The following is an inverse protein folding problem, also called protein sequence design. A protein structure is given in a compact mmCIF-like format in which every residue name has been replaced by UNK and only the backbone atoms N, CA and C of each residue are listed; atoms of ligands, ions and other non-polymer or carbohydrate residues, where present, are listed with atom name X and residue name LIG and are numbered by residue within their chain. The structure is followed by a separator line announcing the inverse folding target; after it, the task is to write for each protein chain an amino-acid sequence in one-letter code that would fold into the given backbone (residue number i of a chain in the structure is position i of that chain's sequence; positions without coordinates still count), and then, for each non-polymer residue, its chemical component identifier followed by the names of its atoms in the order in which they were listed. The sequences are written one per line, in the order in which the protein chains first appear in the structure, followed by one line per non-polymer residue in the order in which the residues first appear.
data_IF_954636263927
#
_entry.id   IF_954636263927
#
_cell.length_a   1.000
_cell.length_b   1.000
_cell.length_c   1.000
_cell.angle_alpha   90.00
_cell.angle_beta   90.00
_cell.angle_gamma   90.00
#
_symmetry.space_group_name_H-M   'P 1'
#
loop_
_entity.id
_entity.type
_entity.pdbx_description
1 polymer ?
#
# COMPACT_ATOMS: atom_id res chain seq x y z
N UNK A 1 -9.82 -11.17 -6.96
CA UNK A 1 -8.66 -11.96 -6.02
C UNK A 1 -8.10 -10.84 -5.64
N UNK A 2 -7.11 -10.84 -4.70
CA UNK A 2 -6.10 -9.70 -4.64
C UNK A 2 -4.71 -10.94 -4.35
N UNK A 3 -3.51 -9.58 -5.16
CA UNK A 3 -2.01 -10.50 -4.73
C UNK A 3 -1.80 -10.36 -3.96
N UNK A 4 -1.66 -11.70 -2.86
CA UNK A 4 -0.96 -11.51 -1.48
C UNK A 4 0.46 -11.98 -1.26
N UNK A 5 1.01 -12.11 -2.26
CA UNK A 5 2.50 -13.26 -2.40
C UNK A 5 2.69 -13.47 -3.95
N UNK A 6 4.07 -13.32 -3.79
CA UNK A 6 4.63 -13.96 -5.08
C UNK A 6 4.81 -15.02 -5.34
N UNK A 7 4.49 -16.33 -5.75
CA UNK A 7 4.56 -17.14 -6.41
C UNK A 7 6.13 -17.21 -6.93
N UNK A 8 7.03 -18.33 -6.34
CA UNK A 8 8.52 -18.11 -6.75
C UNK A 8 8.80 -19.11 -7.91
N UNK A 9 7.88 -20.00 -8.60
CA UNK A 9 8.20 -20.47 -10.01
C UNK A 9 7.40 -19.66 -11.60
N UNK A 10 8.81 -19.51 -12.16
CA UNK A 10 8.49 -18.65 -13.19
C UNK A 10 7.35 -19.11 -14.20
N UNK A 11 6.60 -20.43 -14.37
CA UNK A 11 5.40 -20.71 -15.18
C UNK A 11 4.47 -21.02 -13.92
N UNK A 12 3.93 -20.41 -13.03
CA UNK A 12 2.94 -20.91 -12.23
C UNK A 12 1.82 -19.89 -13.06
N UNK A 13 1.93 -18.88 -13.25
CA UNK A 13 0.77 -17.88 -13.54
C UNK A 13 0.12 -17.45 -12.78
N UNK A 14 -1.34 -17.48 -12.28
CA UNK A 14 -1.51 -17.50 -10.82
C UNK A 14 -1.71 -18.59 -10.06
N UNK A 15 -1.40 -18.25 -8.94
CA UNK A 15 -1.46 -19.65 -8.54
C UNK A 15 -2.56 -18.95 -6.75
N UNK A 16 -3.86 -20.02 -7.32
CA UNK A 16 -4.72 -20.03 -6.24
C UNK A 16 -4.96 -20.40 -5.15
N UNK A 17 -5.34 -19.53 -4.18
CA UNK A 17 -5.24 -20.30 -2.48
C UNK A 17 -6.82 -20.27 -2.32
N UNK A 18 -7.21 -20.91 -1.64
CA UNK A 18 -8.38 -20.87 -0.41
C UNK A 18 -9.93 -20.80 -1.54
N UNK A 19 -10.86 -19.95 -1.30
CA UNK A 19 -12.40 -19.75 -1.76
C UNK A 19 -11.94 -19.08 -3.22
N UNK A 20 -11.30 -18.77 -3.77
CA UNK A 20 -11.11 -18.10 -5.18
C UNK A 20 -11.12 -19.32 -6.06
N UNK A 21 -10.53 -19.99 -5.10
CA UNK A 21 -9.55 -21.55 -6.45
C UNK A 21 -11.15 -22.31 -6.38
N UNK A 22 -11.96 -22.47 -5.53
CA UNK A 22 -13.29 -23.52 -4.99
C UNK A 22 -14.11 -22.45 -6.13
N UNK A 23 -13.84 -21.60 -6.08
CA UNK A 23 -15.26 -20.72 -6.85
C UNK A 23 -14.91 -20.65 -8.53
N UNK A 24 -13.71 -20.38 -8.91
CA UNK A 24 -13.20 -20.88 -10.43
C UNK A 24 -13.19 -22.36 -10.79
N UNK A 25 -12.86 -23.58 -9.98
CA UNK A 25 -12.43 -24.16 -10.19
C UNK A 25 -13.57 -25.66 -9.88
N UNK A 26 -14.26 -25.02 -8.99
CA UNK A 26 -15.41 -26.05 -8.33
C UNK A 26 -14.26 -27.26 -7.67
N UNK A 27 -14.93 -28.71 -7.98
CA UNK A 27 -14.34 -29.71 -7.34
C UNK A 27 -13.20 -30.59 -8.64
N UNK A 28 -12.58 -29.48 -9.67
CA UNK A 28 -11.80 -29.94 -9.75
C UNK A 28 -10.17 -29.67 -9.54
N UNK A 29 -9.31 -30.73 -9.45
CA UNK A 29 -8.22 -30.48 -8.95
C UNK A 29 -6.87 -30.26 -10.48
N UNK A 30 -6.53 -29.20 -10.12
CA UNK A 30 -5.03 -29.01 -10.58
C UNK A 30 -5.18 -27.76 -11.94
N UNK A 31 -5.23 -27.67 -12.88
CA UNK A 31 -4.42 -26.33 -13.61
C UNK A 31 -5.90 -26.24 -14.43
N UNK A 32 -6.41 -24.86 -14.32
CA UNK A 32 -6.99 -24.13 -15.10
C UNK A 32 -6.59 -23.01 -15.82
N UNK A 33 -7.22 -22.76 -17.61
CA UNK A 33 -6.90 -22.11 -18.17
C UNK A 33 -8.00 -21.23 -18.54
N UNK A 34 -7.56 -19.94 -18.46
CA UNK A 34 -8.23 -19.27 -18.27
C UNK A 34 -7.16 -18.05 -18.81
N UNK A 35 -8.04 -16.31 -18.93
CA UNK A 35 -7.85 -14.87 -18.66
C UNK A 35 -8.24 -14.13 -17.37
N UNK A 36 -7.03 -13.39 -17.45
CA UNK A 36 -6.75 -12.49 -16.24
C UNK A 36 -6.52 -11.14 -16.63
N UNK A 37 -7.17 -9.69 -16.25
CA UNK A 37 -6.78 -8.27 -16.07
C UNK A 37 -7.23 -7.55 -14.63
N UNK A 38 -5.47 -6.48 -14.63
CA UNK A 38 -6.18 -5.97 -13.21
C UNK A 38 -6.82 -5.45 -13.84
N UNK A 39 -7.32 -5.16 -12.27
CA UNK A 39 -8.84 -4.25 -12.31
C UNK A 39 -8.62 -3.34 -10.92
N UNK A 40 -9.40 -2.29 -10.96
CA UNK A 40 -8.98 -1.43 -9.83
C UNK A 40 -10.15 -2.68 -8.86
N UNK A 41 -9.87 -2.46 -7.44
CA UNK A 41 -10.34 -2.94 -6.29
C UNK A 41 -11.53 -2.05 -5.90
N UNK A 42 -11.80 -0.83 -5.93
CA UNK A 42 -12.68 -0.16 -5.78
C UNK A 42 -13.79 -0.78 -5.91
N UNK A 43 -14.79 -0.65 -4.93
CA UNK A 43 -16.29 -1.24 -4.91
C UNK A 43 -15.97 -2.76 -5.35
N UNK A 44 -14.83 -3.13 -4.95
CA UNK A 44 -15.13 -4.57 -4.80
C UNK A 44 -15.49 -5.47 -3.83
N UNK A 45 -16.56 -6.14 -3.29
CA UNK A 45 -17.03 -6.75 -1.89
C UNK A 45 -15.74 -7.47 -1.54
N UNK A 46 -15.44 -7.58 -0.31
CA UNK A 46 -14.44 -8.73 0.51
C UNK A 46 -12.87 -8.27 -0.06
N UNK A 47 -13.18 -7.35 -1.20
CA UNK A 47 -11.30 -6.58 -1.72
C UNK A 47 -11.11 -5.32 -0.73
N UNK A 48 -12.01 -4.32 -0.97
CA UNK A 48 -11.71 -3.18 -1.16
C UNK A 48 -13.14 -2.81 0.12
N UNK A 49 -12.65 -1.43 1.07
CA UNK A 49 -13.32 -0.77 1.96
C UNK A 49 -12.74 0.37 2.79
N UNK A 50 -13.21 0.18 3.99
CA UNK A 50 -12.68 2.14 4.74
C UNK A 50 -11.16 1.46 5.43
N UNK A 51 -10.82 -0.17 5.08
CA UNK A 51 -9.20 -0.63 5.32
C UNK A 51 -8.20 0.29 5.30
N UNK A 52 -7.84 1.08 3.95
CA UNK A 52 -6.76 1.56 2.77
C UNK A 52 -6.07 2.11 4.40
N UNK A 53 -5.19 2.28 4.45
CA UNK A 53 -4.05 2.83 4.92
C UNK A 53 -2.45 3.07 5.08
N UNK A 54 -2.01 3.90 5.42
CA UNK A 54 -0.27 3.70 5.60
C UNK A 54 0.20 3.20 6.89
N UNK A 55 0.64 2.16 6.75
CA UNK A 55 1.39 1.33 7.53
C UNK A 55 2.64 1.42 7.89
N UNK A 56 3.20 1.59 9.19
CA UNK A 56 4.58 2.08 9.57
C UNK A 56 4.96 0.46 10.09
N UNK A 57 6.51 0.45 9.27
CA UNK A 57 7.25 -0.41 9.83
C UNK A 57 7.52 -0.44 11.12
N UNK A 58 7.50 -1.99 11.92
CA UNK A 58 8.19 -2.44 13.27
C UNK A 58 9.81 -1.82 13.26
N UNK A 59 9.98 -1.61 14.24
CA UNK A 59 11.23 -0.11 14.32
C UNK A 59 11.67 1.03 13.74
N UNK A 60 10.57 1.67 13.09
CA UNK A 60 10.54 2.60 13.10
C UNK A 60 10.97 3.75 14.16
N UNK A 61 11.53 5.17 13.96
CA UNK A 61 11.73 5.88 14.87
C UNK A 61 11.94 7.32 14.10
N UNK A 62 12.22 8.18 15.21
CA UNK A 62 12.91 9.57 14.61
C UNK A 62 13.68 9.73 13.78
N UNK A 63 14.60 8.37 13.68
CA UNK A 63 15.83 8.52 13.01
C UNK A 63 15.73 7.44 11.71
N UNK A 64 14.54 6.50 11.32
CA UNK A 64 14.76 5.96 10.10
C UNK A 64 13.12 5.17 10.26
N UNK A 65 12.77 4.99 9.21
CA UNK A 65 11.06 4.97 9.10
C UNK A 65 10.97 4.47 7.53
N UNK A 66 10.33 3.01 7.52
CA UNK A 66 9.60 2.94 6.08
C UNK A 66 8.57 2.37 6.40
N UNK A 67 7.25 2.83 5.28
CA UNK A 67 6.07 2.61 5.00
C UNK A 67 5.61 2.00 4.15
N UNK A 68 4.43 1.10 4.17
CA UNK A 68 3.42 0.79 3.40
C UNK A 68 2.49 1.02 2.89
N UNK A 69 1.55 1.02 1.97
CA UNK A 69 0.41 1.63 1.78
C UNK A 69 -0.40 0.01 1.41
N UNK A 70 -0.99 -0.12 2.59
CA UNK A 70 -1.75 -1.34 3.29
C UNK A 70 -3.25 -1.41 2.15
N UNK A 71 -4.38 -2.38 2.22
CA UNK A 71 -5.26 -2.54 0.96
C UNK A 71 -5.85 -1.54 0.16
N UNK A 72 -4.70 -0.74 -0.78
CA UNK A 72 -4.64 0.32 -1.69
C UNK A 72 -6.00 -0.28 -2.92
N UNK A 73 -6.61 0.79 -3.30
CA UNK A 73 -7.62 0.22 -4.22
C UNK A 73 -6.85 -0.28 -5.85
N UNK A 74 -5.55 0.11 -6.31
CA UNK A 74 -4.85 -0.19 -7.45
C UNK A 74 -3.41 -0.34 -7.38
N UNK A 75 -2.62 -1.08 -7.96
CA UNK A 75 -1.30 -0.66 -8.09
C UNK A 75 -0.78 0.52 -7.85
N UNK A 76 0.28 1.37 -6.80
CA UNK A 76 0.74 1.90 -6.33
C UNK A 76 2.19 2.08 -7.36
N UNK A 77 1.86 3.10 -7.98
CA UNK A 77 3.29 3.33 -8.36
C UNK A 77 4.37 4.53 -8.12
N UNK A 78 3.71 5.53 -7.00
CA UNK A 78 4.79 6.05 -6.04
C UNK A 78 3.92 6.63 -5.00
N UNK A 79 5.23 7.27 -4.04
CA UNK A 79 4.27 7.95 -3.06
C UNK A 79 5.30 9.11 -2.63
N UNK A 80 4.40 10.35 -2.60
CA UNK A 80 5.01 11.48 -2.79
C UNK A 80 4.95 12.05 -1.42
N UNK A 81 5.34 13.13 -0.54
CA UNK A 81 5.05 14.05 0.86
C UNK A 81 5.38 15.45 0.26
N UNK A 82 4.10 16.44 0.89
CA UNK A 82 4.38 17.35 0.29
C UNK A 82 3.95 18.29 1.93
N UNK A 83 5.02 19.61 2.25
CA UNK A 83 4.89 20.24 3.53
C UNK A 83 3.34 20.65 3.46
N UNK A 84 2.81 20.66 4.33
CA UNK A 84 1.48 21.34 4.84
C UNK A 84 2.01 23.18 5.50
N UNK A 85 2.71 22.78 6.16
CA UNK A 85 2.92 23.51 7.40
C UNK A 85 4.51 24.21 6.54
N UNK A 86 5.41 23.68 5.75
CA UNK A 86 6.45 23.62 5.35
C UNK A 86 6.64 23.72 3.52
N UNK A 87 7.32 24.33 3.30
CA UNK A 87 6.89 24.08 1.88
C UNK A 87 8.02 22.74 1.21
N UNK A 88 8.11 21.76 1.67
CA UNK A 88 9.24 20.53 1.70
C UNK A 88 8.43 19.57 0.75
N UNK A 89 8.95 18.70 -0.12
CA UNK A 89 8.50 17.96 -1.08
C UNK A 89 9.71 16.83 -1.33
N UNK A 90 8.83 15.80 -0.97
CA UNK A 90 9.98 14.34 -1.44
C UNK A 90 8.74 13.48 -2.12
N UNK A 91 9.64 12.92 -3.10
CA UNK A 91 9.23 11.96 -3.82
C UNK A 91 9.81 10.52 -3.35
N UNK A 92 9.04 9.24 -2.82
CA UNK A 92 9.80 8.66 -1.78
C UNK A 92 10.44 6.95 -2.96
N UNK A 93 11.57 7.56 -2.28
CA UNK A 93 12.05 5.85 -3.14
C UNK A 93 11.69 4.74 -2.72
N UNK A 94 11.14 3.55 -2.97
CA UNK A 94 10.75 2.09 -2.84
C UNK A 94 12.02 1.45 -2.60
N UNK A 95 11.55 0.35 -1.24
CA UNK A 95 13.15 0.12 -1.28
C UNK A 95 13.46 -1.34 -1.70
N UNK A 96 14.42 -1.64 -2.28
CA UNK A 96 14.71 -3.11 -2.37
C UNK A 96 14.64 -4.24 -1.82
N UNK A 97 13.87 -4.79 -2.37
CA UNK A 97 14.11 -6.53 -1.50
C UNK A 97 12.77 -6.80 -0.46
N UNK A 98 12.22 -5.31 0.06
CA UNK A 98 10.96 -5.37 0.40
C UNK A 98 10.13 -5.11 0.05
N UNK A 99 8.92 -5.77 0.48
CA UNK A 99 7.73 -5.95 -0.48
C UNK A 99 6.64 -4.50 -0.18
N UNK A 100 6.51 -3.71 -1.22
CA UNK A 100 6.02 -2.41 -1.63
C UNK A 100 6.07 -1.72 -0.23
N UNK A 101 7.22 -1.36 0.46
CA UNK A 101 7.99 -0.14 1.35
C UNK A 101 8.45 0.65 0.61
N UNK A 102 8.31 1.93 0.99
CA UNK A 102 8.68 3.53 0.93
C UNK A 102 10.16 4.07 2.05
N UNK A 103 10.65 4.46 1.80
CA UNK A 103 11.35 5.04 2.43
C UNK A 103 10.79 6.29 2.57
N UNK A 104 11.17 6.82 3.96
CA UNK A 104 10.53 8.45 4.58
C UNK A 104 11.62 8.70 4.76
N UNK A 105 11.43 10.18 4.83
CA UNK A 105 12.91 10.99 4.74
C UNK A 105 13.11 11.55 6.75
N UNK A 106 14.37 11.64 6.80
CA UNK A 106 14.48 11.92 8.63
C UNK A 106 13.80 12.64 8.60
N UNK A 107 14.12 14.26 8.08
CA UNK A 107 13.57 15.12 8.47
C UNK A 107 11.79 15.36 8.07
N UNK A 108 11.27 14.40 8.19
CA UNK A 108 10.05 14.34 8.12
C UNK A 108 9.45 13.78 9.24
N UNK A 109 10.27 13.01 9.58
CA UNK A 109 10.28 12.18 10.88
C UNK A 109 10.78 12.81 12.25
N UNK A 110 11.28 13.62 12.18
CA UNK A 110 11.54 14.61 13.82
C UNK A 110 10.93 15.74 14.14
N UNK A 111 9.72 15.80 13.38
CA UNK A 111 8.86 17.19 13.92
C UNK A 111 7.46 16.95 13.55
N UNK A 112 6.46 17.46 14.61
CA UNK A 112 5.23 17.53 14.18
C UNK A 112 4.97 18.36 13.22
N UNK A 113 5.29 18.93 12.47
CA UNK A 113 5.00 20.08 11.15
C UNK A 113 3.91 18.99 10.43
N UNK A 114 2.89 19.31 9.87
CA UNK A 114 1.51 18.37 9.02
C UNK A 114 2.27 18.48 7.68
N UNK A 115 2.51 17.12 6.96
CA UNK A 115 2.38 16.88 5.84
C UNK A 115 1.10 16.44 5.13
N UNK A 116 0.81 16.40 3.85
CA UNK A 116 0.22 15.59 3.00
C UNK A 116 1.23 14.26 2.26
N UNK A 117 0.73 13.43 2.41
CA UNK A 117 1.13 12.26 1.54
C UNK A 117 0.02 11.43 0.84
N UNK A 118 0.85 11.82 -0.60
CA UNK A 118 -0.06 11.29 -1.35
C UNK A 118 0.16 9.86 -2.46
N UNK A 119 -0.51 9.38 -1.97
CA UNK A 119 -0.71 7.62 -2.91
C UNK A 119 -0.29 7.69 -4.35
N UNK A 120 0.10 7.83 -5.29
CA UNK A 120 0.08 7.61 -6.78
C UNK A 120 -0.49 6.78 -7.70
N UNK A 121 -1.48 5.90 -7.75
CA UNK A 121 -2.34 4.71 -8.56
C UNK A 121 -2.39 4.63 -10.01
N UNK A 122 -2.09 3.57 -10.43
CA UNK A 122 -1.53 2.89 -11.98
C UNK A 122 -2.91 3.78 -12.53
N UNK A 123 -4.19 3.28 -11.82
CA UNK A 123 -5.29 4.01 -13.01
C UNK A 123 -6.42 5.33 -11.55
N UNK A 124 -7.08 5.26 -11.72
CA UNK A 124 -8.13 5.98 -11.09
C UNK A 124 -7.69 7.43 -10.34
N UNK A 125 -7.73 7.92 -9.60
CA UNK A 125 -7.81 9.09 -8.03
C UNK A 125 -6.84 8.91 -7.21
N UNK A 126 -5.81 9.78 -7.09
CA UNK A 126 -4.69 9.67 -6.37
C UNK A 126 -5.32 9.55 -4.70
N UNK A 127 -4.82 8.91 -3.85
CA UNK A 127 -5.47 8.69 -2.44
C UNK A 127 -4.66 9.81 -1.39
N UNK A 128 -5.01 10.65 -0.72
CA UNK A 128 -4.16 11.69 0.17
C UNK A 128 -4.24 11.58 1.74
N UNK A 129 -3.63 11.74 2.23
CA UNK A 129 -3.71 11.38 3.80
C UNK A 129 -2.65 13.15 4.73
N UNK A 130 -3.19 13.45 5.54
CA UNK A 130 -2.68 14.90 6.20
C UNK A 130 -2.70 14.37 7.63
N UNK A 131 -1.37 14.10 7.80
CA UNK A 131 -0.62 13.55 8.81
C UNK A 131 0.65 14.37 9.64
N UNK A 132 0.51 13.92 10.96
CA UNK A 132 1.91 14.84 11.81
C UNK A 132 3.39 14.03 10.58
N UNK A 133 4.62 14.88 10.75
CA UNK A 133 5.49 13.54 10.48
C UNK A 133 5.90 12.88 11.05
N UNK A 134 5.67 13.28 12.97
CA UNK A 134 6.31 12.38 13.79
C UNK A 134 5.20 11.14 14.39
N UNK A 135 3.92 11.35 13.35
CA UNK A 135 2.87 9.77 13.14
C UNK A 135 3.58 8.41 12.31
N UNK A 136 4.64 8.57 11.35
CA UNK A 136 5.74 7.97 10.37
C UNK A 136 6.61 7.88 11.05
N UNK A 137 6.86 8.20 12.78
CA UNK A 137 8.10 7.45 13.04
C UNK A 137 7.41 6.77 14.65
N UNK A 138 6.51 6.69 14.44
CA UNK A 138 5.67 5.62 15.10
C UNK A 138 5.59 4.06 14.84
N UNK A 139 5.91 2.62 15.11
CA UNK A 139 6.43 1.77 14.93
C UNK A 139 4.84 1.32 15.05
N UNK A 140 4.70 0.60 13.76
CA UNK A 140 3.80 -0.20 13.98
C UNK A 140 2.01 0.81 13.81
N UNK A 141 2.28 2.39 13.72
CA UNK A 141 1.12 2.67 13.32
C UNK A 141 0.60 2.33 11.98
N UNK A 142 -0.69 2.48 12.43
CA UNK A 142 -2.00 2.33 10.67
C UNK A 142 -2.43 3.56 10.83
N UNK A 143 -2.21 3.92 10.12
CA UNK A 143 -2.92 5.32 9.47
C UNK A 143 -4.13 5.31 8.62
N UNK A 144 -5.25 4.88 9.33
CA UNK A 144 -6.26 4.69 7.89
C UNK A 144 -6.87 6.18 7.32
N UNK A 145 -7.23 5.73 5.97
CA UNK A 145 -7.20 6.95 5.14
C UNK A 145 -8.30 7.64 5.75
N UNK A 146 -9.33 7.17 6.10
CA UNK A 146 -11.21 7.65 6.54
C UNK A 146 -10.59 8.86 6.93
N UNK A 147 -9.57 8.59 8.69
CA UNK A 147 -9.31 8.96 9.66
C UNK A 147 -8.44 10.37 9.39
N UNK A 148 -8.06 10.68 8.18
CA UNK A 148 -6.99 11.25 7.69
C UNK A 148 -7.07 12.50 6.45
N UNK A 149 -7.79 12.45 5.88
CA UNK A 149 -8.64 13.00 4.54
C UNK A 149 -8.48 14.17 4.80
N UNK A 150 -9.00 14.61 6.06
CA UNK A 150 -9.48 16.35 6.26
C UNK A 150 -8.42 17.17 6.84
#
# INVERSE_FOLDING_TARGET
MRITDRCPDANCGVDLGGAPAADIMGNRVGRYYGEWEFVSCEGVDGVWGDSTSIWVKEGASEFWSIIQVRNPKDMVKGVAIYGIDTRDFYELEMVVGTENFWTVPKNVLQTDNRYRVVVKYRTGTDDEWKIKGSDLAVPEANLYLYEHRE
#
